data_IF_174365251521
#
_entry.id   IF_174365251521
#
_cell.length_a   1.000
_cell.length_b   1.000
_cell.length_c   1.000
_cell.angle_alpha   90.00
_cell.angle_beta   90.00
_cell.angle_gamma   90.00
#
_symmetry.space_group_name_H-M   'P 1'
#
loop_
_entity.id
_entity.type
_entity.pdbx_description
1 polymer ?
#
# COMPACT_ATOMS: atom_id res chain seq x y z
N UNK A 1 18.55 14.42 -2.20
CA UNK A 1 18.72 14.44 -0.57
C UNK A 1 17.62 13.33 -0.24
N UNK A 2 17.93 12.28 0.59
CA UNK A 2 16.95 11.47 1.52
C UNK A 2 16.37 12.20 2.64
N UNK A 3 15.36 12.04 2.83
CA UNK A 3 14.61 12.19 3.97
C UNK A 3 15.33 11.97 5.50
N UNK A 4 15.79 12.91 5.80
CA UNK A 4 15.77 11.97 7.30
C UNK A 4 15.08 12.36 8.45
N UNK A 5 14.25 10.88 8.54
CA UNK A 5 13.63 10.98 9.37
C UNK A 5 13.83 10.56 11.00
N UNK A 6 13.16 11.09 11.75
CA UNK A 6 13.40 11.09 13.26
C UNK A 6 13.52 9.95 13.63
N UNK A 7 14.27 8.97 15.06
CA UNK A 7 13.67 8.01 15.54
C UNK A 7 12.25 7.38 15.56
N UNK A 8 11.63 8.55 16.34
CA UNK A 8 10.15 7.96 16.46
C UNK A 8 9.60 8.11 14.95
N UNK A 9 9.43 9.03 14.11
CA UNK A 9 9.21 8.39 12.67
C UNK A 9 9.57 6.89 12.02
N UNK A 10 10.80 6.81 12.18
CA UNK A 10 11.21 5.07 11.97
C UNK A 10 10.84 4.24 12.62
N UNK A 11 10.40 4.24 14.28
CA UNK A 11 9.95 3.46 15.05
C UNK A 11 8.21 3.02 13.98
N UNK A 12 7.68 4.17 14.44
CA UNK A 12 6.45 4.12 14.14
C UNK A 12 5.91 3.69 12.79
N UNK A 13 6.80 4.38 11.46
CA UNK A 13 6.36 3.19 10.13
C UNK A 13 6.94 2.21 9.90
N UNK A 14 8.19 1.38 10.48
CA UNK A 14 8.23 0.09 11.04
C UNK A 14 7.12 -0.80 11.69
N UNK A 15 6.87 -0.68 12.54
CA UNK A 15 4.93 -0.95 13.11
C UNK A 15 4.16 -0.91 12.64
N UNK A 16 3.87 0.43 11.93
CA UNK A 16 2.38 0.36 10.52
C UNK A 16 2.62 -0.74 9.74
N UNK A 17 4.04 -0.43 8.93
CA UNK A 17 4.30 -1.87 7.86
C UNK A 17 4.40 -3.12 8.84
N UNK A 18 4.81 -2.95 9.44
CA UNK A 18 4.71 -4.35 10.05
C UNK A 18 3.47 -5.10 10.84
N UNK A 19 1.96 -4.21 10.84
CA UNK A 19 0.83 -4.74 10.79
C UNK A 19 0.26 -4.62 9.52
N UNK A 20 0.99 -3.85 8.52
CA UNK A 20 0.38 -4.40 6.75
C UNK A 20 0.76 -5.33 6.74
N UNK A 21 1.83 -6.25 7.12
CA UNK A 21 2.31 -7.26 6.42
C UNK A 21 1.65 -8.94 6.90
N UNK A 22 1.32 -8.39 8.60
CA UNK A 22 0.35 -9.58 9.26
C UNK A 22 -0.55 -9.52 8.44
N UNK A 23 -1.09 -8.30 8.21
CA UNK A 23 -2.87 -8.67 7.08
C UNK A 23 -2.80 -9.02 5.65
N UNK A 24 -1.95 -8.92 4.97
CA UNK A 24 -1.26 -9.35 3.84
C UNK A 24 -1.15 -10.80 3.61
N UNK A 25 -0.43 -11.02 4.92
CA UNK A 25 -0.38 -12.96 5.06
C UNK A 25 -1.41 -13.59 5.55
N UNK A 26 -2.42 -12.96 6.09
CA UNK A 26 -3.55 -13.81 6.35
C UNK A 26 -4.13 -13.52 5.07
N UNK A 27 -4.54 -12.53 4.87
CA UNK A 27 -5.03 -12.67 3.38
C UNK A 27 -4.38 -13.72 1.98
N UNK A 28 -3.24 -13.99 2.56
CA UNK A 28 -2.35 -15.05 1.79
C UNK A 28 -2.96 -16.35 1.76
N UNK A 29 -3.22 -16.52 3.62
CA UNK A 29 -3.37 -17.47 3.95
C UNK A 29 -4.88 -18.14 3.64
N UNK A 30 -5.70 -17.49 3.76
CA UNK A 30 -7.32 -17.43 3.74
C UNK A 30 -7.36 -17.65 2.05
N UNK A 31 -6.88 -17.48 0.97
CA UNK A 31 -6.83 -17.56 -0.23
C UNK A 31 -7.31 -16.21 -0.96
N UNK A 32 -7.49 -15.30 -0.03
CA UNK A 32 -7.72 -14.04 -1.06
C UNK A 32 -6.85 -13.08 -1.09
N UNK A 33 -5.37 -13.30 -1.17
CA UNK A 33 -4.56 -12.40 -2.00
C UNK A 33 -3.57 -14.49 -2.89
N UNK A 34 -2.59 -13.97 -3.61
CA UNK A 34 -2.08 -14.84 -4.08
C UNK A 34 -0.88 -15.09 -2.96
N UNK A 35 -0.57 -16.69 -2.89
CA UNK A 35 0.43 -16.71 -2.10
C UNK A 35 2.23 -16.72 -2.73
N UNK A 36 2.86 -15.97 -1.71
CA UNK A 36 4.53 -15.23 -2.11
C UNK A 36 4.46 -14.75 -1.03
N UNK A 37 5.75 -13.66 -0.94
CA UNK A 37 5.86 -12.88 0.28
C UNK A 37 5.18 -12.17 0.48
N UNK A 38 4.81 -12.36 1.79
CA UNK A 38 3.81 -10.86 2.21
C UNK A 38 4.18 -10.04 2.45
N UNK A 39 6.10 -9.68 2.91
CA UNK A 39 6.67 -7.94 3.33
C UNK A 39 6.43 -7.73 1.64
N UNK A 40 6.98 -8.75 0.70
CA UNK A 40 6.86 -7.96 -0.83
C UNK A 40 5.72 -7.28 -1.25
N UNK A 41 4.63 -8.26 -1.47
CA UNK A 41 3.25 -7.25 -1.34
C UNK A 41 2.80 -6.53 -0.71
N UNK A 42 2.94 -6.37 0.75
CA UNK A 42 2.76 -5.15 1.48
C UNK A 42 4.01 -3.56 1.15
N UNK A 43 4.82 -4.05 0.98
CA UNK A 43 5.46 -2.80 -0.22
C UNK A 43 5.19 -2.31 -1.22
N UNK A 44 4.53 -3.33 -1.67
CA UNK A 44 3.68 -2.88 -3.21
C UNK A 44 2.61 -2.07 -2.69
N UNK A 45 1.33 -2.57 -1.57
CA UNK A 45 0.54 -1.65 -1.25
C UNK A 45 0.97 -0.44 -0.47
N UNK A 46 1.66 -0.61 0.28
CA UNK A 46 2.46 0.47 0.84
C UNK A 46 2.78 1.31 0.01
N UNK A 47 3.92 1.28 -1.36
CA UNK A 47 4.59 2.14 -2.04
C UNK A 47 3.26 2.76 -3.01
N UNK A 48 2.20 2.35 -3.61
CA UNK A 48 0.29 3.02 -3.77
C UNK A 48 -0.01 3.86 -3.27
N UNK A 49 -0.11 3.64 -1.84
CA UNK A 49 -1.26 4.57 -1.11
C UNK A 49 0.00 5.72 -0.85
N UNK A 50 1.26 5.42 -0.61
CA UNK A 50 2.14 6.60 -0.06
C UNK A 50 2.35 7.31 -1.28
N UNK A 51 2.45 6.78 -2.39
CA UNK A 51 2.47 7.95 -4.15
C UNK A 51 1.13 8.37 -3.84
N UNK A 52 -0.17 7.69 -3.73
CA UNK A 52 -1.78 8.57 -4.18
C UNK A 52 -1.65 9.85 -3.27
N UNK A 53 -1.11 9.18 -2.04
CA UNK A 53 -1.23 10.31 -0.68
C UNK A 53 -0.25 11.54 -1.17
N UNK A 54 0.95 11.46 -1.10
CA UNK A 54 2.29 12.32 -1.40
C UNK A 54 1.83 13.35 -2.61
N UNK A 55 0.64 12.29 -3.83
CA UNK A 55 0.23 13.34 -4.82
C UNK A 55 -0.58 14.19 -4.84
N UNK A 56 -1.76 13.76 -3.53
CA UNK A 56 -2.60 14.99 -2.65
C UNK A 56 -2.14 15.59 -1.91
N UNK A 57 -1.29 15.60 -1.03
CA UNK A 57 -0.39 16.65 -0.26
C UNK A 57 0.26 17.56 -1.09
N UNK A 58 0.50 17.38 -2.37
CA UNK A 58 1.61 18.30 -3.20
C UNK A 58 0.30 18.73 -3.96
N UNK A 59 -0.80 18.40 -3.91
CA UNK A 59 -2.24 19.03 -4.99
C UNK A 59 -2.14 18.67 -6.40
N UNK A 60 -1.43 17.69 -6.77
CA UNK A 60 -1.14 17.02 -8.08
C UNK A 60 -1.58 16.26 -8.18
N UNK A 61 -3.09 16.82 -9.39
CA UNK A 61 -4.51 15.40 -9.57
C UNK A 61 -4.84 15.70 -10.82
N UNK A 62 -4.90 15.11 -11.65
CA UNK A 62 -6.03 14.94 -13.00
C UNK A 62 -7.17 14.46 -13.40
N UNK A 63 -7.18 13.36 -12.09
CA UNK A 63 -8.69 13.18 -12.13
C UNK A 63 -9.86 14.48 -12.12
N UNK A 64 -11.00 13.92 -12.47
CA UNK A 64 -12.51 14.31 -12.35
C UNK A 64 -12.73 14.46 -10.94
N UNK A 65 -12.94 13.08 -10.76
CA UNK A 65 -13.03 12.75 -9.16
C UNK A 65 -11.96 11.66 -8.74
N UNK A 66 -11.43 12.92 -7.20
CA UNK A 66 -10.59 11.97 -7.05
C UNK A 66 -10.72 11.02 -6.05
N UNK A 67 -11.89 10.45 -5.51
CA UNK A 67 -12.18 10.15 -4.67
C UNK A 67 -12.41 8.48 -5.08
N UNK A 68 -13.36 9.01 -6.12
CA UNK A 68 -13.41 7.80 -6.79
C UNK A 68 -12.03 7.02 -7.29
N UNK A 69 -11.55 7.80 -7.91
CA UNK A 69 -9.93 7.16 -8.55
C UNK A 69 -9.20 6.65 -7.50
N UNK A 70 -9.41 7.47 -6.03
CA UNK A 70 -8.20 6.29 -5.08
C UNK A 70 -8.74 5.36 -5.12
N UNK A 71 -10.63 4.93 -4.55
CA UNK A 71 -11.15 3.79 -4.47
C UNK A 71 -10.55 2.43 -5.92
N UNK A 72 -10.68 3.33 -7.10
CA UNK A 72 -10.38 2.36 -8.14
C UNK A 72 -9.02 1.80 -8.31
N UNK A 73 -7.98 2.77 -8.03
CA UNK A 73 -6.38 2.45 -7.75
C UNK A 73 -6.42 1.21 -6.50
N UNK A 74 -6.89 1.29 -5.56
CA UNK A 74 -6.82 0.26 -4.48
C UNK A 74 -7.42 -1.34 -4.85
N UNK A 75 -8.72 -1.17 -5.84
CA UNK A 75 -9.24 -2.03 -6.43
C UNK A 75 -8.70 -2.70 -7.66
N UNK A 76 -7.78 -2.01 -8.52
CA UNK A 76 -7.11 -2.25 -9.36
C UNK A 76 -5.75 -3.38 -9.13
N UNK A 77 -5.13 -2.37 -7.79
CA UNK A 77 -3.89 -3.34 -7.08
C UNK A 77 -4.00 -4.30 -6.29
N UNK A 78 -5.86 -4.74 -5.66
CA UNK A 78 -6.49 -5.97 -4.67
C UNK A 78 -6.26 -6.98 -5.85
N UNK A 79 -6.89 -6.48 -7.55
CA UNK A 79 -6.91 -7.63 -8.03
C UNK A 79 -5.60 -7.90 -8.87
N UNK A 80 -4.55 -7.36 -8.95
CA UNK A 80 -3.07 -7.53 -9.62
C UNK A 80 -2.45 -8.55 -8.36
N UNK A 81 -2.85 -8.28 -7.12
CA UNK A 81 -2.78 -9.39 -6.05
C UNK A 81 -2.92 -10.78 -5.61
N UNK A 82 -4.28 -10.45 -6.39
CA UNK A 82 -5.45 -11.92 -6.23
C UNK A 82 -4.51 -13.00 -6.76
N UNK A 83 -5.40 -14.24 -6.75
CA UNK A 83 -4.81 -15.46 -6.90
C UNK A 83 -4.92 -15.45 -8.53
N UNK A 84 -4.17 -16.05 -9.43
CA UNK A 84 -4.55 -16.47 -10.91
C UNK A 84 -5.22 -17.82 -10.81
N UNK A 85 -6.33 -17.35 -11.49
CA UNK A 85 -7.24 -18.83 -11.87
C UNK A 85 -6.42 -19.90 -13.24
#
# INVERSE_FOLDING_TARGET
>A
MLLELSPEAKDAATASFGTLVDRVHAAMDSGGLAAGDSTDAAQQIWSAIHGAVSLEIAGVHFAHDREANFAAMVDSLLRGLAPRA
#
